data_IF_196383957305
#
_entry.id   IF_196383957305
#
_cell.length_a   1.000
_cell.length_b   1.000
_cell.length_c   1.000
_cell.angle_alpha   90.00
_cell.angle_beta   90.00
_cell.angle_gamma   90.00
#
_symmetry.space_group_name_H-M   'P 1'
#
loop_
_entity.id
_entity.type
_entity.pdbx_description
1 polymer ?
#
# COMPACT_ATOMS: atom_id res chain seq x y z
N UNK A 1 15.26 34.53 0.43
CA UNK A 1 15.13 33.04 -0.33
C UNK A 1 16.15 31.78 0.64
N UNK A 2 16.62 32.41 1.95
CA UNK A 2 17.21 31.52 2.58
C UNK A 2 16.73 31.22 4.17
N UNK A 3 15.95 31.87 4.25
CA UNK A 3 14.73 31.50 5.88
C UNK A 3 13.96 30.32 5.12
N UNK A 4 13.55 30.11 4.29
CA UNK A 4 12.77 28.75 4.19
C UNK A 4 13.24 27.82 3.96
N UNK A 5 14.90 27.59 3.96
CA UNK A 5 15.71 26.43 3.73
C UNK A 5 15.90 26.26 5.47
N UNK A 6 16.26 27.31 6.19
CA UNK A 6 16.62 26.39 7.54
C UNK A 6 14.86 25.35 8.18
N UNK A 7 13.92 26.67 7.69
CA UNK A 7 12.54 25.96 8.74
C UNK A 7 12.31 24.02 8.13
N UNK A 8 12.43 24.15 6.84
CA UNK A 8 12.46 22.60 6.65
C UNK A 8 13.63 21.90 7.13
N UNK A 9 14.59 22.21 7.08
CA UNK A 9 15.56 20.92 7.99
C UNK A 9 15.56 21.14 9.16
N UNK A 10 14.52 22.08 10.22
CA UNK A 10 14.40 21.45 11.57
C UNK A 10 13.31 20.69 12.17
N UNK A 11 12.24 21.04 10.63
CA UNK A 11 11.30 20.33 10.72
C UNK A 11 11.12 18.16 11.02
N UNK A 12 12.18 17.72 9.74
CA UNK A 12 12.80 17.04 9.81
C UNK A 12 13.39 16.18 10.72
N UNK A 13 14.13 17.60 11.21
CA UNK A 13 14.91 16.83 12.71
C UNK A 13 14.40 16.38 14.09
N UNK A 14 12.90 17.27 14.32
CA UNK A 14 12.09 17.00 15.02
C UNK A 14 11.11 15.93 14.58
N UNK A 15 10.95 15.09 13.71
CA UNK A 15 9.84 14.25 13.65
C UNK A 15 10.56 13.23 13.10
N UNK A 16 11.78 13.04 12.99
CA UNK A 16 12.56 11.77 13.72
C UNK A 16 12.74 11.34 15.43
N UNK A 17 12.90 12.86 15.86
CA UNK A 17 13.51 12.40 17.15
C UNK A 17 12.37 11.80 18.42
N UNK A 18 10.91 12.03 17.48
CA UNK A 18 9.94 11.74 18.44
C UNK A 18 9.55 10.33 17.82
N UNK A 19 9.53 9.83 16.50
CA UNK A 19 9.40 8.28 16.25
C UNK A 19 10.66 7.40 17.12
N UNK A 20 12.17 7.82 17.45
CA UNK A 20 12.69 7.06 18.04
C UNK A 20 12.31 7.22 19.88
N UNK A 21 11.64 8.21 20.06
CA UNK A 21 11.52 7.61 21.26
C UNK A 21 10.16 7.03 21.93
N UNK A 22 9.17 6.99 20.67
CA UNK A 22 8.26 6.24 20.62
C UNK A 22 8.17 4.60 20.85
N UNK A 23 9.27 4.21 20.09
CA UNK A 23 9.91 2.56 20.25
C UNK A 23 10.27 2.13 21.33
N UNK A 24 11.44 2.73 21.96
CA UNK A 24 11.84 3.08 23.11
C UNK A 24 11.11 2.57 24.61
N UNK A 25 9.52 3.30 24.87
CA UNK A 25 8.62 2.74 25.63
C UNK A 25 8.15 1.48 25.96
N UNK A 26 8.44 1.03 24.50
CA UNK A 26 7.36 0.04 24.45
C UNK A 26 8.05 -1.35 25.16
N UNK A 27 9.70 -1.42 24.87
CA UNK A 27 10.26 -2.01 25.61
C UNK A 27 10.52 -2.65 26.96
N UNK A 28 10.09 -1.63 27.61
CA UNK A 28 10.63 -1.52 28.86
C UNK A 28 9.52 -2.01 30.33
N UNK A 29 8.41 -2.95 29.61
CA UNK A 29 7.60 -3.50 30.44
C UNK A 29 8.59 -4.43 31.17
N UNK A 30 8.99 -4.93 32.64
CA UNK A 30 9.32 -6.00 33.43
C UNK A 30 8.34 -7.25 33.57
N UNK A 31 8.24 -8.25 33.19
CA UNK A 31 7.17 -9.38 33.36
C UNK A 31 7.25 -9.56 34.60
N UNK A 32 6.25 -9.48 35.07
CA UNK A 32 6.11 -9.85 36.38
C UNK A 32 6.29 -11.52 36.52
N UNK A 33 7.53 -11.89 37.22
CA UNK A 33 7.77 -12.90 37.91
C UNK A 33 6.78 -13.76 38.74
N UNK A 34 5.85 -15.06 38.30
CA UNK A 34 5.03 -15.26 39.75
C UNK A 34 6.09 -15.79 40.92
N UNK A 35 6.17 -15.23 41.62
CA UNK A 35 6.48 -16.02 43.12
C UNK A 35 5.65 -17.30 43.68
N UNK A 36 6.32 -18.77 43.13
CA UNK A 36 5.33 -19.56 43.61
C UNK A 36 5.68 -20.03 45.10
N UNK A 37 4.53 -19.48 46.01
CA UNK A 37 4.46 -19.98 47.34
C UNK A 37 4.12 -21.39 47.18
N UNK A 38 4.94 -22.47 47.60
CA UNK A 38 4.68 -23.53 47.88
C UNK A 38 4.00 -24.12 49.37
N UNK A 39 2.73 -24.03 48.94
CA UNK A 39 1.91 -24.66 49.86
C UNK A 39 1.38 -26.05 49.10
N UNK A 40 1.61 -27.00 49.68
CA UNK A 40 1.24 -28.36 49.81
C UNK A 40 -0.50 -28.52 50.13
N UNK A 41 -1.66 -28.76 49.21
CA UNK A 41 -2.62 -29.21 49.85
C UNK A 41 -2.99 -30.75 49.79
N UNK A 42 -3.22 -31.43 50.43
CA UNK A 42 -4.09 -32.79 50.20
C UNK A 42 -4.34 -33.05 48.93
N UNK A 43 -3.70 -34.24 48.31
CA UNK A 43 -4.33 -35.07 47.13
C UNK A 43 -5.84 -35.29 47.61
N UNK A 44 -6.84 -34.63 47.32
CA UNK A 44 -7.87 -35.42 47.29
C UNK A 44 -8.04 -35.50 45.18
N UNK A 45 -8.14 -37.02 44.76
CA UNK A 45 -8.23 -37.55 43.43
C UNK A 45 -9.84 -36.89 43.51
N UNK A 46 -10.27 -36.22 42.56
CA UNK A 46 -12.07 -36.09 42.03
C UNK A 46 -11.36 -36.33 40.91
N UNK A 47 -11.52 -37.40 40.65
CA UNK A 47 -11.41 -37.96 39.03
C UNK A 47 -12.58 -36.95 38.16
N UNK A 48 -12.39 -35.55 37.91
CA UNK A 48 -13.11 -35.07 36.91
C UNK A 48 -13.26 -36.04 35.53
N UNK A 49 -14.04 -36.08 34.66
CA UNK A 49 -13.74 -36.65 33.45
C UNK A 49 -13.24 -35.53 32.49
N UNK A 50 -12.00 -35.91 32.20
CA UNK A 50 -11.38 -34.47 31.63
C UNK A 50 -12.57 -34.31 29.87
N UNK A 51 -13.14 -33.37 29.64
CA UNK A 51 -13.72 -33.15 28.76
C UNK A 51 -12.54 -33.43 27.18
N UNK A 52 -12.77 -34.63 26.58
CA UNK A 52 -11.65 -34.88 25.76
C UNK A 52 -12.64 -34.03 24.33
N UNK A 53 -11.32 -32.85 24.36
CA UNK A 53 -11.29 -32.07 23.13
C UNK A 53 -10.95 -32.68 22.10
N UNK A 54 -11.65 -33.13 21.62
CA UNK A 54 -11.58 -33.84 20.01
C UNK A 54 -10.61 -32.83 19.03
N UNK A 55 -9.35 -32.57 18.73
CA UNK A 55 -8.85 -31.37 18.05
C UNK A 55 -10.06 -31.68 17.05
N UNK A 56 -10.68 -30.74 16.48
CA UNK A 56 -11.83 -30.37 15.55
C UNK A 56 -10.37 -30.41 14.31
N UNK A 57 -10.13 -30.87 14.26
CA UNK A 57 -9.11 -31.34 12.45
C UNK A 57 -9.92 -30.81 11.63
N UNK A 58 -9.69 -29.34 11.36
CA UNK A 58 -10.14 -28.20 10.55
C UNK A 58 -9.06 -29.14 8.63
N UNK A 59 -10.50 -29.78 7.95
CA UNK A 59 -9.34 -30.69 7.06
C UNK A 59 -8.84 -29.58 6.39
N UNK A 60 -7.08 -30.06 6.79
CA UNK A 60 -5.77 -29.37 5.77
C UNK A 60 -6.47 -28.36 4.55
N UNK A 61 -7.33 -29.16 3.71
CA UNK A 61 -7.42 -28.40 2.32
C UNK A 61 -8.01 -27.57 2.59
N UNK A 62 -8.97 -27.24 3.92
CA UNK A 62 -9.90 -25.83 3.63
C UNK A 62 -9.38 -25.00 4.69
N UNK A 63 -8.48 -24.93 5.10
CA UNK A 63 -7.57 -23.53 5.81
C UNK A 63 -6.33 -23.57 4.57
N UNK A 64 -5.91 -24.28 3.86
CA UNK A 64 -5.24 -24.15 2.73
C UNK A 64 -6.00 -23.08 1.87
N UNK A 65 -7.15 -23.25 1.50
CA UNK A 65 -8.26 -22.86 0.84
C UNK A 65 -8.11 -21.26 1.05
N UNK A 66 -8.81 -21.44 2.20
CA UNK A 66 -8.92 -19.71 2.73
C UNK A 66 -7.34 -19.00 3.12
N UNK A 67 -6.51 -19.59 3.22
CA UNK A 67 -4.84 -19.12 3.09
C UNK A 67 -4.59 -18.51 1.40
N UNK A 68 -4.96 -19.65 0.43
CA UNK A 68 -4.93 -19.14 -0.74
C UNK A 68 -6.27 -17.66 -1.41
N UNK A 69 -7.18 -17.90 -0.64
CA UNK A 69 -8.33 -16.58 -0.82
C UNK A 69 -7.82 -15.14 -0.26
N UNK A 70 -7.50 -15.41 1.14
CA UNK A 70 -6.91 -14.38 1.87
C UNK A 70 -5.64 -13.74 0.60
N UNK A 71 -4.58 -14.20 0.09
CA UNK A 71 -3.56 -13.90 -0.45
C UNK A 71 -3.83 -13.31 -1.58
N UNK A 72 -4.58 -13.95 -2.46
CA UNK A 72 -5.29 -13.41 -3.67
C UNK A 72 -6.14 -11.89 -3.46
N UNK A 73 -6.88 -12.16 -2.21
CA UNK A 73 -7.28 -10.99 -2.07
C UNK A 73 -6.68 -9.44 -1.73
N UNK A 74 -5.20 -9.99 -0.48
CA UNK A 74 -4.62 -9.12 -0.54
C UNK A 74 -3.75 -8.70 -2.15
N UNK A 75 -2.88 -9.20 -2.76
CA UNK A 75 -2.70 -8.89 -3.86
C UNK A 75 -3.37 -8.25 -4.78
N UNK A 76 -4.86 -8.55 -4.68
CA UNK A 76 -5.45 -7.88 -5.85
C UNK A 76 -5.53 -6.08 -4.89
N UNK A 77 -5.67 -6.38 -3.69
CA UNK A 77 -6.02 -5.10 -3.10
C UNK A 77 -4.57 -4.07 -3.10
N UNK A 78 -3.60 -4.64 -3.34
CA UNK A 78 -1.97 -3.86 -3.74
C UNK A 78 -2.26 -3.59 -4.78
N UNK A 79 -2.49 -4.21 -5.76
CA UNK A 79 -2.80 -4.12 -7.35
C UNK A 79 -3.32 -2.46 -7.75
N UNK A 80 -4.83 -2.54 -6.97
CA UNK A 80 -5.61 -1.49 -6.40
C UNK A 80 -5.34 -0.33 -5.87
N UNK A 81 -3.76 0.19 -5.14
CA UNK A 81 -3.26 0.78 -4.70
C UNK A 81 -2.20 1.22 -5.51
N UNK A 82 -1.84 0.77 -6.76
CA UNK A 82 -1.15 1.23 -7.70
C UNK A 82 -1.64 1.82 -8.74
N UNK A 83 -2.79 1.36 -8.55
CA UNK A 83 -3.83 2.11 -9.90
C UNK A 83 -3.71 3.69 -9.21
N UNK A 84 -4.55 3.76 -7.87
CA UNK A 84 -4.77 5.24 -6.94
C UNK A 84 -3.21 5.49 -7.42
N UNK A 85 -2.56 4.91 -6.97
CA UNK A 85 -1.18 5.98 -6.73
C UNK A 85 -0.40 6.57 -8.64
N UNK A 86 -0.59 6.01 -9.39
CA UNK A 86 -0.60 6.21 -10.72
C UNK A 86 -1.31 7.33 -10.89
N UNK A 87 -2.88 7.23 -10.81
CA UNK A 87 -3.86 8.32 -10.59
C UNK A 87 -3.07 9.38 -10.27
N UNK A 88 -3.04 9.36 -8.75
CA UNK A 88 -2.39 10.29 -8.12
C UNK A 88 -0.98 11.28 -8.66
N UNK A 89 -0.39 10.34 -9.30
CA UNK A 89 0.82 10.76 -10.32
C UNK A 89 -0.05 11.39 -11.46
N UNK A 90 -0.60 11.14 -12.17
CA UNK A 90 -1.21 11.64 -13.54
C UNK A 90 -1.76 13.07 -13.00
N UNK A 91 -2.75 13.23 -12.01
CA UNK A 91 -3.04 14.29 -11.52
C UNK A 91 -2.16 15.32 -11.08
N UNK A 92 -0.91 14.69 -10.35
CA UNK A 92 0.74 15.62 -9.96
C UNK A 92 0.88 16.31 -11.44
N UNK A 93 0.90 15.49 -12.19
CA UNK A 93 1.47 15.93 -13.92
C UNK A 93 1.00 16.76 -14.26
N UNK A 94 -0.86 16.96 -14.18
CA UNK A 94 -1.50 17.98 -14.97
C UNK A 94 -1.26 18.87 -14.50
N UNK A 95 -1.32 19.09 -12.48
CA UNK A 95 -1.28 20.68 -12.16
C UNK A 95 0.33 20.48 -12.48
N UNK A 96 1.06 20.47 -12.51
CA UNK A 96 2.74 20.75 -13.29
C UNK A 96 2.65 21.91 -14.58
N UNK A 97 1.47 20.91 -15.65
CA UNK A 97 1.52 21.52 -16.96
C UNK A 97 0.95 23.07 -17.36
N UNK A 98 -0.34 22.97 -15.38
CA UNK A 98 -0.61 24.01 -15.84
C UNK A 98 -0.43 25.20 -15.14
N UNK A 99 1.07 25.04 -14.96
CA UNK A 99 2.10 26.40 -14.23
C UNK A 99 3.38 25.91 -15.40
N UNK A 100 3.22 25.54 -16.36
CA UNK A 100 4.01 25.41 -17.50
C UNK A 100 5.16 24.78 -17.40
N UNK A 101 5.42 23.33 -15.70
CA UNK A 101 6.44 22.86 -15.40
C UNK A 101 6.46 21.32 -16.27
N UNK A 102 7.08 21.57 -17.14
CA UNK A 102 6.97 20.21 -18.05
C UNK A 102 8.11 19.70 -17.67
N UNK A 103 9.13 19.70 -17.13
CA UNK A 103 9.96 18.64 -16.50
C UNK A 103 9.74 17.74 -15.26
N UNK A 104 9.16 18.58 -14.52
CA UNK A 104 7.85 18.26 -13.23
C UNK A 104 6.76 17.16 -13.98
N UNK A 105 6.13 17.59 -14.65
CA UNK A 105 5.10 17.00 -15.49
C UNK A 105 5.49 15.27 -15.78
N UNK A 106 6.89 15.44 -16.90
CA UNK A 106 7.51 13.92 -17.24
C UNK A 106 7.84 13.12 -15.92
N UNK A 107 8.38 13.80 -14.46
CA UNK A 107 9.28 13.32 -14.00
C UNK A 107 7.35 12.52 -13.18
N UNK A 108 6.35 13.22 -13.28
CA UNK A 108 5.24 12.04 -12.14
C UNK A 108 4.49 11.32 -13.48
N UNK A 109 4.74 11.68 -14.99
CA UNK A 109 4.96 10.96 -15.68
C UNK A 109 5.54 9.56 -15.60
N UNK A 110 6.70 9.34 -15.39
CA UNK A 110 8.07 8.28 -15.37
C UNK A 110 7.60 7.65 -14.01
N UNK A 111 6.93 8.11 -13.41
CA UNK A 111 6.36 7.56 -11.70
C UNK A 111 5.14 6.82 -11.97
N UNK A 112 4.35 7.54 -12.97
CA UNK A 112 2.72 6.87 -12.94
C UNK A 112 3.27 5.60 -13.88
N UNK A 113 3.88 5.72 -14.59
CA UNK A 113 4.20 4.28 -15.59
C UNK A 113 4.94 3.64 -14.89
N UNK A 114 5.73 3.62 -13.97
CA UNK A 114 6.30 2.65 -13.02
C UNK A 114 5.35 2.00 -11.92
N UNK A 115 4.36 2.99 -11.44
CA UNK A 115 2.95 2.41 -10.75
C UNK A 115 2.19 1.42 -11.27
N UNK A 116 1.82 1.95 -12.66
CA UNK A 116 1.15 0.76 -13.85
C UNK A 116 1.88 -0.48 -14.01
N UNK A 117 3.01 -0.67 -13.73
CA UNK A 117 3.58 -1.91 -14.71
C UNK A 117 3.95 -2.55 -13.05
N UNK A 118 3.71 -1.82 -11.83
CA UNK A 118 3.51 -2.46 -10.41
C UNK A 118 1.83 -3.30 -10.46
N UNK A 119 1.25 -2.13 -10.90
CA UNK A 119 0.11 -2.46 -10.94
C UNK A 119 -0.54 -3.93 -12.08
N UNK A 120 0.05 -3.97 -13.50
CA UNK A 120 -0.26 -4.74 -14.10
C UNK A 120 0.36 -6.41 -13.33
N UNK A 121 1.38 -6.36 -12.52
CA UNK A 121 2.16 -8.05 -12.13
C UNK A 121 0.92 -8.42 -10.84
N UNK A 122 0.15 -7.21 -10.11
CA UNK A 122 -0.61 -7.96 -9.23
C UNK A 122 -1.90 -7.60 -9.24
N UNK A 123 -2.78 -7.46 -9.96
CA UNK A 123 -4.35 -7.36 -10.59
C UNK A 123 -4.37 -8.85 -11.24
N UNK A 124 -5.84 -8.88 -11.41
CA UNK A 124 -6.17 -10.43 -11.98
C UNK A 124 -6.31 -9.89 -13.66
N UNK A 125 -6.24 -11.33 -13.84
CA UNK A 125 -6.06 -11.64 -15.68
C UNK A 125 -7.21 -10.64 -16.41
N UNK A 126 -7.89 -10.44 -15.69
CA UNK A 126 -9.47 -9.18 -16.48
C UNK A 126 -8.74 -8.44 -16.42
N UNK A 127 -8.15 -7.32 -16.01
CA UNK A 127 -7.76 -6.22 -15.64
C UNK A 127 -6.49 -5.99 -16.70
N UNK A 128 -5.53 -6.55 -16.83
CA UNK A 128 -4.25 -6.87 -17.48
C UNK A 128 -4.40 -5.79 -18.64
N UNK A 129 -5.27 -6.48 -19.38
CA UNK A 129 -5.43 -5.55 -21.31
C UNK A 129 -5.61 -4.35 -20.89
N UNK A 130 -6.56 -3.86 -19.81
CA UNK A 130 -6.71 -2.68 -19.64
C UNK A 130 -5.98 -2.04 -18.91
N UNK A 131 -5.10 -2.17 -18.28
CA UNK A 131 -3.72 -1.18 -17.33
C UNK A 131 -2.59 -1.60 -18.55
N UNK A 132 -2.50 -2.39 -19.21
CA UNK A 132 -1.97 -2.31 -20.49
C UNK A 132 -1.80 -1.13 -21.67
N UNK A 133 -3.23 -0.78 -21.89
CA UNK A 133 -3.83 -0.04 -22.50
C UNK A 133 -3.37 1.31 -21.94
N UNK A 134 -3.23 1.73 -20.97
CA UNK A 134 -3.41 2.47 -20.48
C UNK A 134 -1.33 3.43 -20.05
N UNK A 135 -0.87 2.14 -20.03
CA UNK A 135 0.76 1.95 -20.59
C UNK A 135 1.11 2.49 -21.65
N UNK A 136 0.32 2.36 -22.36
CA UNK A 136 0.52 2.30 -23.30
C UNK A 136 0.04 4.03 -24.08
N UNK A 137 -0.48 4.62 -24.25
CA UNK A 137 -1.08 5.77 -24.09
C UNK A 137 -0.40 6.38 -22.90
N UNK A 138 -0.48 6.35 -21.96
CA UNK A 138 0.85 7.27 -20.92
C UNK A 138 2.50 7.27 -21.68
N UNK A 139 2.69 6.14 -22.40
CA UNK A 139 3.91 6.56 -23.25
C UNK A 139 3.62 7.66 -24.23
N UNK A 140 2.67 7.22 -24.92
CA UNK A 140 2.02 8.54 -26.16
C UNK A 140 2.28 9.61 -25.44
N UNK A 141 1.11 10.09 -24.55
CA UNK A 141 1.13 11.62 -23.78
C UNK A 141 2.83 11.68 -23.36
N UNK A 142 3.37 10.82 -23.04
CA UNK A 142 5.12 11.50 -22.50
C UNK A 142 5.94 11.88 -23.99
N UNK A 143 6.12 11.28 -24.62
CA UNK A 143 6.48 11.38 -26.15
C UNK A 143 5.43 12.88 -26.34
N UNK A 144 4.56 12.97 -26.88
CA UNK A 144 4.00 14.64 -27.34
C UNK A 144 4.06 15.55 -26.02
N UNK A 145 4.63 15.11 -24.91
CA UNK A 145 5.02 16.27 -23.99
C UNK A 145 6.25 17.41 -24.33
N UNK A 146 7.21 16.09 -25.23
CA UNK A 146 8.37 16.89 -25.70
C UNK A 146 8.03 17.42 -27.21
N UNK A 147 6.90 17.27 -27.70
CA UNK A 147 6.77 17.61 -28.57
C UNK A 147 5.70 19.08 -28.66
N UNK A 148 4.64 18.87 -28.57
CA UNK A 148 3.68 20.01 -27.87
C UNK A 148 2.91 19.75 -26.49
N UNK A 149 3.37 20.30 -25.49
CA UNK A 149 2.72 20.51 -23.99
C UNK A 149 1.00 20.80 -24.23
N UNK A 150 0.35 21.92 -25.08
CA UNK A 150 -0.41 22.73 -24.75
C UNK A 150 -1.84 22.13 -24.93
N UNK A 151 -1.90 20.76 -25.54
CA UNK A 151 -2.60 19.98 -25.73
C UNK A 151 -2.97 18.54 -25.03
N UNK A 152 -2.15 18.45 -23.96
CA UNK A 152 -2.22 17.24 -22.62
C UNK A 152 -3.28 16.84 -21.74
N UNK A 153 -3.50 18.61 -21.42
CA UNK A 153 -4.59 18.06 -20.35
C UNK A 153 -6.30 18.01 -20.35
N UNK A 154 -6.56 17.84 -21.86
CA UNK A 154 -7.33 17.00 -21.75
C UNK A 154 -7.00 15.23 -21.85
N UNK A 155 -6.00 15.30 -22.51
CA UNK A 155 -6.05 13.40 -22.29
C UNK A 155 -5.30 13.14 -21.18
N UNK A 156 -4.64 14.00 -20.27
CA UNK A 156 -4.33 13.82 -19.02
C UNK A 156 -5.59 12.97 -18.19
N UNK A 157 -6.46 14.14 -18.09
CA UNK A 157 -7.72 14.05 -17.84
C UNK A 157 -8.69 13.16 -18.04
N UNK A 158 -8.73 12.37 -19.07
CA UNK A 158 -9.64 11.41 -19.32
C UNK A 158 -9.06 10.00 -18.99
N UNK A 159 -7.43 10.10 -18.85
CA UNK A 159 -6.56 8.96 -18.27
C UNK A 159 -6.63 8.73 -17.14
N UNK A 160 -6.63 9.73 -16.34
CA UNK A 160 -7.03 9.93 -14.45
C UNK A 160 -8.73 9.40 -14.37
N UNK A 161 -9.18 10.05 -15.35
CA UNK A 161 -10.78 9.40 -15.19
C UNK A 161 -10.86 7.91 -15.26
N UNK A 162 -9.98 7.62 -16.59
CA UNK A 162 -10.30 5.80 -16.54
C UNK A 162 -9.11 5.17 -15.49
N UNK A 163 -8.46 5.79 -15.02
CA UNK A 163 -7.42 4.94 -13.72
C UNK A 163 -8.51 4.80 -12.54
N UNK A 164 -9.40 5.85 -12.37
CA UNK A 164 -10.28 5.77 -11.49
C UNK A 164 -11.69 5.00 -11.59
N UNK A 165 -11.76 4.56 -12.69
CA UNK A 165 -13.26 3.54 -13.26
C UNK A 165 -13.12 2.11 -13.01
N UNK A 166 -11.26 1.60 -13.33
CA UNK A 166 -10.46 0.61 -12.73
C UNK A 166 -10.81 0.52 -11.53
N UNK A 167 -10.88 0.96 -10.99
CA UNK A 167 -10.98 0.40 -9.08
C UNK A 167 -12.61 0.38 -8.88
N UNK A 168 -13.35 1.53 -9.35
CA UNK A 168 -14.56 1.69 -9.23
C UNK A 168 -15.70 0.35 -9.67
N UNK A 169 -15.10 -0.31 -10.60
CA UNK A 169 -15.54 -1.01 -11.41
C UNK A 169 -15.72 -2.79 -10.41
N UNK A 170 -15.21 -2.40 -9.25
CA UNK A 170 -15.38 -3.82 -8.67
C UNK A 170 -15.71 -3.95 -7.49
#
# INVERSE_FOLDING_TARGET
MWVVIVGSALLAAVLTLALDRGIAVLRSQPTPVPTVQSNQPVIVVIETPEPEIEPSVVPDDEAQRLLRQLQQQSTQQLGATFVLKAERQVTLALEALMINDTARADRELVAAQASLNEAFRLVSEDLKPQINTEQLELGRIRADLEINPRNLDEDLTKMRDRLLSLIVSR
#
